data_IF_021294589639
#
_entry.id   IF_021294589639
#
_cell.length_a   1.000
_cell.length_b   1.000
_cell.length_c   1.000
_cell.angle_alpha   90.00
_cell.angle_beta   90.00
_cell.angle_gamma   90.00
#
_symmetry.space_group_name_H-M   'P 1'
#
loop_
_entity.id
_entity.type
_entity.pdbx_description
1 polymer ?
#
# COMPACT_ATOMS: atom_id res chain seq x y z
N UNK A 1 -18.79 -6.82 -9.49
CA UNK A 1 -17.89 -7.48 -8.42
C UNK A 1 -18.46 -6.85 -7.03
N UNK A 2 -19.07 -5.82 -6.63
CA UNK A 2 -19.61 -6.23 -5.41
C UNK A 2 -20.25 -6.73 -5.24
N UNK A 3 -21.39 -6.76 -6.08
CA UNK A 3 -22.71 -7.74 -5.70
C UNK A 3 -22.15 -9.58 -5.58
N UNK A 4 -21.10 -10.13 -5.96
CA UNK A 4 -20.13 -11.43 -6.15
C UNK A 4 -19.59 -11.42 -4.96
N UNK A 5 -18.57 -10.29 -4.80
CA UNK A 5 -17.80 -10.05 -3.35
C UNK A 5 -18.83 -10.50 -2.04
N UNK A 6 -20.13 -9.67 -2.06
CA UNK A 6 -21.28 -10.03 -1.09
C UNK A 6 -21.36 -10.87 -0.63
N UNK A 7 -21.67 -12.14 -1.78
CA UNK A 7 -21.70 -13.62 -1.39
C UNK A 7 -21.06 -14.27 -0.79
N UNK A 8 -19.93 -13.71 -0.33
CA UNK A 8 -18.58 -14.28 0.54
C UNK A 8 -18.59 -13.80 1.68
N UNK A 9 -19.36 -12.60 2.08
CA UNK A 9 -18.90 -11.63 3.07
C UNK A 9 -17.33 -11.08 2.83
N UNK A 10 -17.31 -10.56 1.43
CA UNK A 10 -16.40 -9.92 1.58
C UNK A 10 -16.72 -8.87 0.93
N UNK A 11 -16.42 -7.39 1.78
CA UNK A 11 -16.12 -6.21 1.46
C UNK A 11 -15.37 -5.72 0.13
N UNK A 12 -15.75 -4.59 -0.53
CA UNK A 12 -14.64 -4.29 -1.67
C UNK A 12 -14.75 -2.82 -1.44
N UNK A 13 -13.58 -2.21 -1.00
CA UNK A 13 -12.68 -0.86 -0.84
C UNK A 13 -12.54 -0.37 -2.12
N UNK A 14 -12.82 0.93 -2.64
CA UNK A 14 -12.45 1.66 -3.69
C UNK A 14 -10.93 2.00 -3.31
N UNK A 15 -10.19 2.11 -4.11
CA UNK A 15 -8.87 2.79 -4.07
C UNK A 15 -8.69 3.97 -5.45
N UNK A 16 -8.00 4.87 -5.19
CA UNK A 16 -7.66 5.77 -6.72
C UNK A 16 -6.73 6.77 -6.34
N UNK A 17 -5.50 6.81 -7.37
CA UNK A 17 -4.57 7.49 -6.91
C UNK A 17 -5.22 8.75 -7.49
N UNK A 18 -5.33 9.51 -5.92
CA UNK A 18 -5.25 10.99 -5.77
C UNK A 18 -4.38 12.40 -6.12
N UNK A 19 -3.18 11.75 -5.94
CA UNK A 19 -2.15 12.46 -6.00
C UNK A 19 -1.10 12.29 -6.82
N UNK A 20 -0.53 11.05 -6.41
CA UNK A 20 0.90 10.88 -7.19
C UNK A 20 0.24 9.64 -8.29
N UNK A 21 1.16 8.59 -8.94
CA UNK A 21 0.98 7.70 -9.82
C UNK A 21 -0.10 8.23 -10.90
N UNK A 22 -0.29 9.43 -11.32
CA UNK A 22 -0.42 10.02 -11.91
C UNK A 22 -0.72 9.92 -13.58
N UNK A 23 0.46 9.40 -14.08
CA UNK A 23 1.26 9.34 -15.33
C UNK A 23 -0.01 9.10 -16.86
N UNK A 24 -0.60 7.86 -16.19
CA UNK A 24 -1.34 7.28 -17.49
C UNK A 24 -2.67 8.33 -17.32
N UNK A 25 -3.17 9.11 -16.43
CA UNK A 25 -4.10 9.93 -16.52
C UNK A 25 -3.40 11.23 -17.12
N UNK A 26 -2.04 11.92 -17.18
CA UNK A 26 -1.36 13.26 -17.53
C UNK A 26 -1.28 13.05 -18.91
N UNK A 27 -0.48 11.51 -19.41
CA UNK A 27 -0.63 11.64 -20.76
C UNK A 27 -1.59 11.99 -21.52
N UNK A 28 -2.66 11.82 -21.02
CA UNK A 28 -3.57 12.69 -22.12
C UNK A 28 -3.82 14.17 -21.82
N UNK A 29 -3.83 15.06 -22.97
CA UNK A 29 -3.59 16.50 -23.19
C UNK A 29 -4.77 16.96 -22.53
N UNK A 30 -5.82 16.55 -22.41
CA UNK A 30 -7.34 17.36 -21.65
C UNK A 30 -7.02 17.46 -20.41
N UNK A 31 -5.78 16.70 -19.29
CA UNK A 31 -5.96 16.76 -18.38
C UNK A 31 -4.53 17.79 -18.15
N UNK A 32 -4.03 18.03 -19.00
CA UNK A 32 -2.84 18.79 -18.62
C UNK A 32 -2.76 20.44 -17.06
N UNK A 33 -3.97 20.87 -17.80
CA UNK A 33 -4.32 21.59 -16.84
C UNK A 33 -4.77 21.05 -15.26
N UNK A 34 -4.91 20.15 -15.08
CA UNK A 34 -4.53 19.46 -13.37
C UNK A 34 -3.28 19.32 -13.11
N UNK A 35 -2.06 18.90 -14.31
CA UNK A 35 -1.39 18.24 -13.78
C UNK A 35 -0.13 19.78 -12.88
N UNK A 36 0.94 18.94 -12.27
CA UNK A 36 1.95 19.60 -11.33
C UNK A 36 3.40 18.68 -12.50
N UNK A 37 3.52 17.66 -12.66
CA UNK A 37 4.39 17.25 -13.48
C UNK A 37 3.69 16.33 -13.90
N UNK A 38 4.79 15.48 -14.66
CA UNK A 38 3.76 14.62 -15.45
C UNK A 38 3.13 13.13 -15.15
N UNK A 39 3.93 13.01 -13.53
CA UNK A 39 3.60 12.04 -12.66
C UNK A 39 2.17 12.41 -11.47
N UNK A 40 2.60 13.65 -11.10
CA UNK A 40 1.83 14.25 -10.36
C UNK A 40 0.58 15.22 -10.65
N UNK A 41 -0.93 14.93 -9.73
CA UNK A 41 -1.98 15.97 -9.99
C UNK A 41 -1.35 17.30 -9.22
N UNK A 42 -1.54 18.64 -9.84
CA UNK A 42 -1.59 20.03 -8.92
C UNK A 42 -2.17 19.97 -7.77
N UNK A 43 -1.92 20.11 -6.89
CA UNK A 43 -2.87 19.81 -5.27
C UNK A 43 -3.55 21.15 -4.71
N UNK A 44 -2.93 22.16 -5.77
CA UNK A 44 -2.83 23.76 -5.45
C UNK A 44 -4.02 24.14 -6.52
N UNK A 45 -4.41 23.47 -7.48
CA UNK A 45 -5.32 23.98 -8.30
C UNK A 45 -6.64 23.68 -7.81
N UNK A 46 -7.59 25.18 -8.05
CA UNK A 46 -8.82 24.49 -8.00
C UNK A 46 -9.32 23.09 -9.09
N UNK A 47 -9.31 23.41 -10.39
CA UNK A 47 -9.67 22.11 -11.46
C UNK A 47 -9.39 20.72 -10.46
N UNK A 48 -8.07 20.79 -10.01
CA UNK A 48 -7.64 19.23 -9.83
C UNK A 48 -8.98 18.78 -8.28
N UNK A 49 -9.23 19.76 -7.75
CA UNK A 49 -10.24 19.33 -6.77
C UNK A 49 -11.75 19.23 -7.44
N UNK A 50 -12.29 19.69 -8.26
CA UNK A 50 -12.78 19.59 -9.22
C UNK A 50 -12.89 18.22 -10.02
N UNK A 51 -12.13 17.63 -10.47
CA UNK A 51 -11.65 16.65 -11.01
C UNK A 51 -11.72 15.27 -9.92
N UNK A 52 -11.29 15.31 -8.44
CA UNK A 52 -11.39 14.46 -8.09
C UNK A 52 -12.83 14.57 -6.94
N UNK A 53 -13.79 15.68 -7.06
CA UNK A 53 -15.31 15.59 -6.77
C UNK A 53 -16.00 15.10 -7.49
N UNK A 54 -15.53 15.28 -9.16
CA UNK A 54 -16.42 14.34 -9.74
C UNK A 54 -15.96 12.99 -10.11
N UNK A 55 -14.85 12.36 -9.54
CA UNK A 55 -14.76 11.02 -9.78
C UNK A 55 -15.02 10.44 -8.06
N UNK A 56 -14.99 11.24 -7.18
CA UNK A 56 -15.79 10.49 -6.03
C UNK A 56 -16.78 10.47 -6.19
N UNK A 57 -17.28 11.48 -6.61
CA UNK A 57 -18.80 11.42 -7.15
C UNK A 57 -19.30 10.31 -7.92
N UNK A 58 -19.07 9.82 -8.66
CA UNK A 58 -19.34 8.53 -9.00
C UNK A 58 -18.65 7.01 -8.99
N UNK A 59 -17.52 7.26 -7.69
CA UNK A 59 -17.32 5.92 -7.57
C UNK A 59 -17.68 5.85 -6.44
N UNK A 60 -17.92 6.50 -5.14
CA UNK A 60 -18.38 6.04 -4.16
C UNK A 60 -19.65 5.59 -3.80
N UNK A 61 -20.71 5.64 -4.36
CA UNK A 61 -22.10 4.90 -4.57
C UNK A 61 -22.17 3.49 -5.35
N UNK A 62 -20.46 3.19 -5.97
CA UNK A 62 -20.65 2.19 -6.19
C UNK A 62 -20.04 0.85 -5.34
N UNK A 63 -19.85 1.32 -4.73
CA UNK A 63 -18.96 0.80 -3.28
C UNK A 63 -20.15 0.71 -2.08
N UNK A 64 -20.09 -0.67 -1.11
CA UNK A 64 -20.99 -0.22 -0.26
C UNK A 64 -20.29 0.36 1.05
N UNK A 65 -18.51 -0.29 0.86
CA UNK A 65 -17.54 0.46 2.02
C UNK A 65 -17.79 1.59 2.71
N UNK A 66 -17.50 1.24 3.52
CA UNK A 66 -17.94 2.91 4.59
C UNK A 66 -16.03 3.99 4.15
N UNK A 67 -15.12 3.18 3.95
CA UNK A 67 -13.96 3.46 3.66
C UNK A 67 -13.72 3.51 2.03
N UNK A 68 -12.33 4.24 1.59
CA UNK A 68 -12.26 4.85 0.48
C UNK A 68 -11.10 5.61 0.62
N UNK A 69 -9.93 4.46 -0.43
CA UNK A 69 -8.34 4.77 -0.06
C UNK A 69 -7.97 5.90 -1.61
N UNK A 70 -7.67 7.08 -1.08
CA UNK A 70 -7.47 7.59 -1.97
C UNK A 70 -5.60 7.72 -2.32
N UNK A 71 -4.94 6.81 -1.32
CA UNK A 71 -3.62 6.45 -1.94
C UNK A 71 -2.79 8.00 -1.20
N UNK A 72 -2.38 8.84 -2.27
CA UNK A 72 -1.54 10.08 -1.94
C UNK A 72 -0.11 9.91 -1.62
N UNK A 73 0.75 8.43 -2.00
CA UNK A 73 1.60 8.44 -1.55
C UNK A 73 3.08 9.28 -3.01
N UNK A 74 4.17 8.99 -2.71
CA UNK A 74 5.23 9.16 -3.37
C UNK A 74 5.08 10.50 -4.22
N UNK A 75 5.15 11.28 -3.88
CA UNK A 75 4.54 12.95 -4.21
C UNK A 75 5.93 13.67 -4.01
N UNK A 76 7.08 13.26 -4.78
CA UNK A 76 8.40 13.59 -4.67
C UNK A 76 8.24 15.27 -5.43
N UNK A 77 7.70 14.96 -6.55
CA UNK A 77 7.90 16.27 -7.59
C UNK A 77 6.73 17.46 -6.99
N UNK A 78 6.22 17.41 -6.19
CA UNK A 78 5.45 18.25 -5.24
C UNK A 78 6.43 19.65 -5.31
N UNK A 79 5.97 20.55 -5.72
CA UNK A 79 6.83 21.97 -5.47
C UNK A 79 7.85 22.20 -6.75
N UNK A 80 7.40 21.83 -7.07
CA UNK A 80 8.16 21.70 -8.81
C UNK A 80 7.64 22.22 -9.52
N UNK A 81 5.96 22.60 -9.34
CA UNK A 81 5.30 23.29 -10.70
C UNK A 81 4.68 24.17 -9.92
N UNK A 82 3.13 24.21 -10.72
CA UNK A 82 2.22 25.14 -9.88
C UNK A 82 1.81 25.17 -8.39
N UNK A 83 2.39 24.71 -7.32
CA UNK A 83 2.78 24.22 -6.10
C UNK A 83 3.84 25.19 -5.36
N UNK A 84 4.86 25.57 -6.38
CA UNK A 84 6.05 26.14 -6.15
C UNK A 84 6.13 26.96 -5.14
N UNK A 85 4.98 28.07 -5.55
CA UNK A 85 5.06 29.29 -4.36
C UNK A 85 4.51 28.75 -3.14
N UNK A 86 3.54 28.19 -3.25
CA UNK A 86 2.42 27.89 -2.06
C UNK A 86 3.83 26.95 -0.90
N UNK A 87 4.09 26.01 -1.58
CA UNK A 87 5.36 24.74 -1.01
C UNK A 87 6.07 26.07 -0.02
N UNK A 88 6.69 27.11 -1.22
CA UNK A 88 7.72 28.01 -0.68
C UNK A 88 6.98 28.76 0.49
N UNK A 89 5.85 29.33 0.77
CA UNK A 89 4.92 30.08 2.01
C UNK A 89 4.82 29.29 2.78
N UNK A 90 4.63 28.17 2.71
CA UNK A 90 3.37 26.99 3.87
C UNK A 90 4.51 25.84 4.15
N UNK A 91 5.74 25.50 3.02
CA UNK A 91 6.09 24.13 3.57
C UNK A 91 5.30 22.87 2.52
N UNK A 92 6.43 22.07 2.13
CA UNK A 92 5.70 20.88 1.25
C UNK A 92 4.75 20.00 2.09
N UNK A 93 4.75 19.57 3.50
CA UNK A 93 4.38 19.20 4.22
C UNK A 93 2.78 19.53 4.59
N UNK A 94 2.94 20.94 4.70
CA UNK A 94 1.34 21.74 4.72
C UNK A 94 0.67 21.82 3.66
N UNK A 95 1.09 22.24 2.63
CA UNK A 95 0.39 22.32 1.41
C UNK A 95 -0.38 20.93 0.98
N UNK A 96 0.73 19.42 1.09
CA UNK A 96 -0.06 18.07 1.43
C UNK A 96 -1.42 17.66 2.10
N UNK A 97 -1.31 18.50 3.13
CA UNK A 97 -2.55 18.05 4.36
C UNK A 97 -3.32 19.11 3.90
N UNK A 98 -3.57 20.40 3.67
CA UNK A 98 -4.23 21.30 3.13
C UNK A 98 -5.37 20.83 1.92
N UNK A 99 -4.21 20.03 1.05
CA UNK A 99 -4.90 18.88 -0.39
C UNK A 99 -5.51 17.67 0.63
N UNK A 100 -5.18 16.63 1.19
CA UNK A 100 -5.42 15.81 2.15
C UNK A 100 -7.46 16.56 2.47
N UNK A 101 -7.27 17.36 3.20
CA UNK A 101 -8.35 18.16 3.93
C UNK A 101 -9.39 18.01 2.61
N UNK A 102 -9.15 18.44 2.18
CA UNK A 102 -10.21 18.79 0.92
C UNK A 102 -10.61 17.58 0.30
N UNK A 103 -9.85 16.65 0.47
CA UNK A 103 -9.87 14.90 -0.32
C UNK A 103 -11.17 14.09 0.71
N UNK A 104 -11.02 14.60 2.45
CA UNK A 104 -11.49 14.16 2.96
C UNK A 104 -12.97 15.04 3.29
N UNK A 105 -12.96 16.06 2.76
CA UNK A 105 -14.25 16.84 2.74
C UNK A 105 -15.36 16.26 1.32
N UNK A 106 -14.65 15.89 0.52
CA UNK A 106 -14.99 15.40 -0.67
C UNK A 106 -15.92 14.11 -0.15
N UNK A 107 -15.00 13.05 0.62
CA UNK A 107 -15.24 11.97 0.73
C UNK A 107 -16.60 11.94 2.06
N UNK A 108 -16.40 12.58 3.09
CA UNK A 108 -16.96 12.56 4.01
C UNK A 108 -18.78 13.18 3.22
N UNK A 109 -18.70 14.13 2.46
CA UNK A 109 -19.68 14.57 1.92
C UNK A 109 -20.32 13.15 1.01
N UNK A 110 -19.45 12.17 0.58
CA UNK A 110 -20.69 11.34 -0.15
C UNK A 110 -20.31 10.18 1.44
N UNK A 111 -20.06 9.96 2.24
CA UNK A 111 -20.57 9.03 3.71
C UNK A 111 -19.21 8.32 3.37
N UNK A 112 -18.21 8.31 3.23
CA UNK A 112 -16.94 7.42 3.54
C UNK A 112 -15.94 8.33 4.13
N UNK A 113 -15.53 7.14 4.64
CA UNK A 113 -13.92 7.41 5.44
C UNK A 113 -13.15 7.20 4.95
N UNK A 114 -11.54 8.47 5.30
CA UNK A 114 -10.26 8.25 4.35
C UNK A 114 -9.53 7.31 4.41
N UNK A 115 -8.73 6.62 3.42
CA UNK A 115 -7.64 6.22 3.94
C UNK A 115 -6.75 6.32 2.83
N UNK A 116 -5.80 6.74 3.62
CA UNK A 116 -3.97 7.30 2.73
C UNK A 116 -3.01 6.52 3.30
N UNK A 117 -2.10 6.17 2.27
CA UNK A 117 -0.44 6.36 2.80
C UNK A 117 -0.32 7.14 3.61
N UNK A 118 0.41 6.54 4.70
CA UNK A 118 1.52 7.30 5.37
C UNK A 118 2.80 7.89 5.26
N UNK A 119 3.44 7.68 4.27
CA UNK A 119 5.10 7.69 3.81
C UNK A 119 5.07 9.20 3.79
N UNK A 120 4.32 9.89 3.08
CA UNK A 120 4.62 11.55 3.39
C UNK A 120 4.44 12.03 4.24
N UNK A 121 3.44 11.94 5.24
CA UNK A 121 3.32 12.46 6.53
C UNK A 121 3.81 11.77 7.51
N UNK A 122 4.67 10.90 7.35
CA UNK A 122 6.01 10.44 8.30
C UNK A 122 7.13 10.90 7.87
N UNK A 123 7.21 12.11 7.02
CA UNK A 123 8.87 12.78 6.93
C UNK A 123 7.91 13.99 7.42
N UNK A 124 6.68 14.59 7.88
CA UNK A 124 6.34 15.92 8.25
C UNK A 124 5.53 15.47 9.57
N UNK A 125 6.15 14.97 10.36
CA UNK A 125 5.28 14.35 12.05
C UNK A 125 4.33 15.88 12.63
N UNK A 126 4.97 17.09 12.40
CA UNK A 126 4.25 18.57 13.08
C UNK A 126 3.02 18.63 11.75
N UNK A 127 2.65 18.04 10.97
CA UNK A 127 1.51 18.29 10.02
C UNK A 127 0.54 17.31 10.57
N UNK A 128 0.47 16.02 11.22
CA UNK A 128 -0.32 14.86 11.48
C UNK A 128 -0.84 15.71 12.72
N UNK A 129 -0.97 16.47 13.36
CA UNK A 129 -1.85 17.41 14.00
C UNK A 129 -3.05 18.05 13.18
N UNK A 130 -2.60 18.07 11.78
CA UNK A 130 -3.87 18.99 10.91
C UNK A 130 -4.54 18.07 10.16
N UNK A 131 -4.35 16.82 10.46
CA UNK A 131 -5.17 15.61 9.71
C UNK A 131 -6.36 15.57 10.83
N UNK A 132 -7.48 15.30 9.79
CA UNK A 132 -8.80 14.74 10.88
C UNK A 132 -8.53 13.48 11.20
N UNK A 133 -8.84 13.11 12.61
CA UNK A 133 -8.46 12.31 13.25
C UNK A 133 -9.56 10.83 12.82
N UNK A 134 -10.20 10.90 12.22
CA UNK A 134 -11.22 10.22 11.38
C UNK A 134 -10.39 9.24 10.26
N UNK A 135 -9.63 9.90 9.78
CA UNK A 135 -8.22 8.67 8.64
C UNK A 135 -8.32 7.90 8.98
N UNK A 136 -8.07 6.81 8.43
CA UNK A 136 -7.15 5.66 8.47
C UNK A 136 -5.75 5.63 7.78
N UNK A 137 -4.44 5.80 8.71
CA UNK A 137 -2.98 5.51 8.40
C UNK A 137 -2.98 4.51 7.51
N UNK A 138 -2.39 4.28 6.64
CA UNK A 138 -1.77 3.04 5.89
C UNK A 138 -0.57 2.84 5.98
N UNK A 139 0.40 2.43 6.79
CA UNK A 139 1.60 2.51 7.16
C UNK A 139 2.10 1.25 6.38
N UNK A 140 3.51 1.65 5.38
CA UNK A 140 3.96 0.78 4.77
C UNK A 140 5.50 0.84 4.79
N UNK A 141 5.82 -0.35 4.62
CA UNK A 141 7.29 -0.52 5.03
C UNK A 141 7.65 -2.23 4.29
N UNK A 142 8.66 -2.54 3.15
CA UNK A 142 8.50 -3.88 2.66
C UNK A 142 9.57 -4.86 3.08
N UNK A 143 10.98 -3.69 3.79
CA UNK A 143 11.90 -4.53 4.12
C UNK A 143 11.57 -5.32 5.21
N UNK A 144 12.90 -6.42 5.81
CA UNK A 144 12.79 -6.86 7.13
C UNK A 144 13.55 -5.77 8.21
N UNK A 145 13.43 -6.01 8.87
CA UNK A 145 13.77 -4.77 10.34
C UNK A 145 13.20 -5.54 11.84
N UNK A 146 14.22 -5.55 12.56
CA UNK A 146 14.30 -5.90 13.85
C UNK A 146 12.73 -4.74 14.66
N UNK A 147 12.35 -3.75 14.44
CA UNK A 147 11.37 -3.68 14.74
C UNK A 147 11.14 -2.59 13.44
N UNK A 148 9.24 -2.39 13.17
CA UNK A 148 9.04 -1.20 13.07
C UNK A 148 8.06 0.21 13.58
N UNK A 149 8.75 0.39 14.74
CA UNK A 149 8.53 1.34 15.42
C UNK A 149 8.53 2.71 14.53
N UNK A 150 9.73 2.84 13.59
CA UNK A 150 9.45 3.92 13.15
C UNK A 150 8.11 4.19 12.13
N UNK A 151 7.49 3.38 11.94
CA UNK A 151 6.47 3.55 10.79
C UNK A 151 4.92 3.22 11.40
N UNK A 152 4.70 3.03 12.88
CA UNK A 152 4.06 2.62 13.74
C UNK A 152 4.15 3.54 14.59
N UNK A 153 4.52 4.14 15.42
CA UNK A 153 4.80 4.61 16.63
C UNK A 153 4.14 6.34 16.77
N UNK A 154 4.33 6.98 15.36
CA UNK A 154 4.05 8.59 15.31
C UNK A 154 2.47 8.81 15.07
N UNK A 155 1.68 7.06 14.37
CA UNK A 155 0.42 7.30 14.48
C UNK A 155 -0.27 7.07 15.61
N UNK A 156 0.31 5.80 16.74
CA UNK A 156 -0.44 5.46 17.93
C UNK A 156 0.07 6.77 18.78
N UNK A 157 1.26 7.83 18.54
CA UNK A 157 0.78 8.44 19.33
C UNK A 157 0.31 10.01 19.18
N UNK A 158 -0.30 9.97 17.99
CA UNK A 158 -0.95 10.97 17.16
C UNK A 158 -2.64 10.19 17.19
N UNK A 159 -2.82 9.24 17.89
CA UNK A 159 -4.36 8.42 18.26
C UNK A 159 -4.78 8.42 16.67
N UNK A 160 -3.90 8.01 15.75
CA UNK A 160 -4.89 7.71 14.49
C UNK A 160 -4.92 6.31 14.64
N UNK A 161 -6.10 5.80 13.81
CA UNK A 161 -6.67 4.50 13.35
C UNK A 161 -5.56 4.17 11.88
N UNK A 162 -5.11 2.94 12.52
CA UNK A 162 -3.96 2.74 11.63
C UNK A 162 -4.15 1.02 11.00
N UNK A 163 -3.75 1.12 9.84
CA UNK A 163 -3.27 -0.65 9.26
C UNK A 163 -2.06 -0.99 8.59
N UNK A 164 -1.45 -2.26 9.22
CA UNK A 164 -0.01 -2.42 8.86
C UNK A 164 -0.57 -2.72 6.95
N UNK A 165 0.84 -2.71 6.36
CA UNK A 165 1.12 -2.61 4.59
C UNK A 165 1.90 -3.44 4.25
N UNK A 166 2.17 -4.58 4.88
CA UNK A 166 2.73 -5.61 4.16
C UNK A 166 3.42 -5.47 2.67
N UNK A 167 4.38 -6.86 2.16
CA UNK A 167 4.77 -6.59 0.85
C UNK A 167 4.73 -8.44 0.63
N UNK A 168 3.96 -8.37 -0.78
CA UNK A 168 4.66 -9.89 -1.09
C UNK A 168 5.96 -9.66 -1.83
N UNK A 169 6.19 -8.97 -2.30
CA UNK A 169 7.52 -8.60 -2.83
C UNK A 169 8.00 -8.91 -4.75
N UNK A 170 6.98 -9.02 -5.27
CA UNK A 170 7.01 -9.80 -6.97
C UNK A 170 7.34 -8.65 -8.03
N UNK A 171 7.05 -7.50 -7.62
CA UNK A 171 7.76 -6.10 -8.59
C UNK A 171 9.21 -6.92 -9.20
N UNK A 172 9.24 -6.57 -10.37
CA UNK A 172 9.94 -6.59 -11.47
C UNK A 172 10.85 -8.25 -11.45
N UNK A 173 10.12 -9.24 -10.91
CA UNK A 173 10.65 -10.24 -10.65
C UNK A 173 10.01 -11.67 -10.81
N UNK A 174 9.90 -12.84 -11.07
CA UNK A 174 9.38 -14.20 -11.90
C UNK A 174 8.83 -14.29 -10.99
N UNK A 175 9.16 -14.77 -9.67
CA UNK A 175 8.74 -15.18 -7.92
C UNK A 175 9.16 -14.25 -7.24
N UNK A 176 8.36 -13.81 -5.93
CA UNK A 176 8.55 -12.84 -5.25
C UNK A 176 9.47 -13.06 -4.20
N UNK A 177 10.23 -11.98 -4.05
CA UNK A 177 11.27 -12.44 -2.67
C UNK A 177 10.41 -12.66 -1.52
N UNK A 178 10.69 -14.11 -1.45
CA UNK A 178 10.36 -14.60 -0.03
C UNK A 178 11.33 -14.37 1.16
N UNK A 179 12.17 -14.30 1.06
CA UNK A 179 13.72 -13.96 2.02
C UNK A 179 12.97 -12.52 2.87
N UNK A 180 12.61 -11.56 1.98
CA UNK A 180 12.63 -10.40 2.95
C UNK A 180 10.75 -10.12 2.68
N UNK A 181 10.26 -10.96 2.00
CA UNK A 181 8.70 -10.92 2.20
C UNK A 181 8.05 -11.57 3.48
N UNK A 182 8.86 -13.14 3.84
CA UNK A 182 8.72 -14.00 4.99
C UNK A 182 8.67 -13.20 6.12
N UNK A 183 9.58 -12.58 6.57
CA UNK A 183 9.85 -12.10 7.79
C UNK A 183 9.35 -10.59 7.65
N UNK A 184 8.80 -9.82 6.69
CA UNK A 184 8.14 -8.47 6.78
C UNK A 184 6.53 -8.91 7.24
N UNK A 185 6.20 -9.77 6.54
CA UNK A 185 5.00 -9.68 7.02
C UNK A 185 4.95 -10.32 8.46
N UNK A 186 5.78 -11.45 8.93
CA UNK A 186 5.31 -11.96 10.68
C UNK A 186 5.76 -10.46 11.54
N UNK A 187 6.96 -10.16 11.48
CA UNK A 187 7.09 -8.98 12.19
C UNK A 187 6.49 -7.76 12.22
N UNK A 188 6.10 -7.45 10.58
CA UNK A 188 5.17 -6.12 10.94
C UNK A 188 4.23 -6.42 11.65
N UNK A 189 3.28 -7.53 10.69
CA UNK A 189 1.88 -7.72 11.40
C UNK A 189 1.73 -8.08 13.18
N UNK A 190 2.65 -8.43 13.65
CA UNK A 190 3.16 -8.59 14.98
C UNK A 190 3.30 -7.47 15.71
N UNK A 191 4.25 -7.14 15.65
CA UNK A 191 4.34 -5.17 15.79
C UNK A 191 2.72 -4.24 15.81
N UNK A 192 2.21 -4.25 14.61
CA UNK A 192 1.09 -3.61 14.70
C UNK A 192 0.38 -4.63 15.57
N UNK A 193 -0.29 -5.70 15.45
CA UNK A 193 -1.21 -5.69 16.28
C UNK A 193 -0.61 -5.47 17.79
N UNK A 194 0.31 -5.46 18.23
CA UNK A 194 0.70 -5.33 18.92
C UNK A 194 0.56 -3.88 19.66
N UNK A 195 0.60 -2.96 19.19
CA UNK A 195 0.17 -1.25 19.16
C UNK A 195 -1.16 -1.15 18.54
N UNK A 196 -2.02 -2.55 18.79
CA UNK A 196 -3.42 -1.91 18.41
C UNK A 196 -3.67 -1.57 16.82
N UNK A 197 -3.28 -2.17 15.56
CA UNK A 197 -3.46 -1.81 14.14
C UNK A 197 -4.87 -2.06 14.26
N UNK A 198 -6.01 -1.85 13.48
CA UNK A 198 -6.95 -2.27 12.82
C UNK A 198 -7.23 -3.61 12.32
N UNK A 199 -5.82 -3.41 11.50
CA UNK A 199 -6.37 -4.89 10.31
C UNK A 199 -4.77 -4.73 9.46
N UNK A 200 -4.53 -5.31 8.56
CA UNK A 200 -3.65 -5.89 7.58
C UNK A 200 -4.04 -5.55 6.12
N UNK A 201 -3.17 -4.45 4.90
CA UNK A 201 -3.76 -4.60 3.92
C UNK A 201 -2.33 -5.21 3.31
N UNK A 202 -2.42 -6.43 2.86
CA UNK A 202 -1.58 -7.25 1.90
C UNK A 202 -1.09 -6.84 0.70
N UNK A 203 -0.11 -6.32 0.59
CA UNK A 203 0.05 -5.24 -0.91
C UNK A 203 0.84 -6.54 -1.93
N UNK A 204 0.31 -6.38 -3.31
CA UNK A 204 1.22 -6.92 -4.48
C UNK A 204 1.13 -5.98 -5.56
N UNK A 205 2.47 -5.52 -5.88
CA UNK A 205 1.83 -3.65 -6.67
C UNK A 205 2.22 -4.40 -8.19
N UNK A 206 2.81 -5.73 -8.68
CA UNK A 206 2.83 -5.51 -10.30
C UNK A 206 3.80 -5.06 -10.45
N UNK A 207 5.00 -4.47 -10.24
CA UNK A 207 5.52 -3.42 -11.08
C UNK A 207 6.81 -4.64 -11.90
N UNK A 208 6.86 -3.88 -13.58
CA UNK A 208 7.39 -4.43 -14.57
C UNK A 208 7.25 -5.69 -15.32
N UNK A 209 5.98 -6.04 -15.08
CA UNK A 209 5.17 -7.20 -15.94
C UNK A 209 5.73 -8.39 -16.04
N UNK A 210 6.82 -8.82 -15.74
CA UNK A 210 7.71 -9.98 -15.65
C UNK A 210 7.15 -11.15 -14.71
N UNK A 211 6.42 -10.67 -13.34
CA UNK A 211 5.79 -11.77 -12.59
C UNK A 211 4.99 -12.78 -12.94
N UNK A 212 4.90 -14.24 -12.15
CA UNK A 212 3.99 -15.27 -12.24
C UNK A 212 2.61 -14.58 -10.94
N UNK A 213 1.07 -14.42 -11.29
CA UNK A 213 0.44 -14.12 -9.85
C UNK A 213 0.21 -15.27 -9.13
N UNK A 214 0.21 -16.72 -10.45
CA UNK A 214 0.42 -17.72 -9.04
C UNK A 214 1.41 -18.10 -8.24
N UNK A 215 2.03 -17.35 -8.08
CA UNK A 215 3.36 -17.06 -7.41
C UNK A 215 3.10 -15.95 -5.86
N UNK A 216 2.28 -15.49 -6.31
CA UNK A 216 1.61 -14.27 -5.09
C UNK A 216 0.73 -15.01 -4.22
N UNK A 217 0.25 -16.42 -4.34
CA UNK A 217 -0.71 -16.84 -3.28
C UNK A 217 -0.21 -17.48 -2.21
N UNK A 218 1.22 -17.47 -2.38
CA UNK A 218 2.03 -18.09 -1.20
C UNK A 218 2.20 -16.78 0.16
N UNK A 219 2.60 -15.64 -0.22
CA UNK A 219 2.96 -14.51 0.54
C UNK A 219 1.28 -13.76 0.93
N UNK A 220 0.24 -14.13 -0.25
CA UNK A 220 -0.82 -13.51 0.48
C UNK A 220 -1.83 -15.18 1.28
N UNK A 221 -1.69 -16.02 1.51
CA UNK A 221 -1.76 -16.60 1.90
C UNK A 221 -1.18 -16.64 3.52
N UNK A 222 0.27 -16.47 3.54
CA UNK A 222 1.12 -16.48 4.62
C UNK A 222 0.48 -14.97 5.51
N UNK A 223 0.41 -14.11 4.90
CA UNK A 223 0.42 -12.72 5.41
C UNK A 223 -1.44 -12.93 5.88
N UNK A 224 -2.37 -13.61 5.49
CA UNK A 224 -3.66 -13.94 6.12
C UNK A 224 -3.50 -15.04 7.49
N UNK A 225 -2.59 -16.02 7.25
CA UNK A 225 -2.56 -16.19 8.40
C UNK A 225 -1.65 -15.74 10.04
N UNK A 226 -1.26 -14.53 9.43
CA UNK A 226 -0.61 -13.74 10.15
C UNK A 226 -1.52 -12.87 10.78
N UNK A 227 -2.79 -12.14 9.76
CA UNK A 227 -3.59 -11.67 9.82
C UNK A 227 -4.51 -12.13 10.75
N UNK A 228 -4.82 -13.09 10.75
CA UNK A 228 -5.63 -13.80 12.22
C UNK A 228 -4.88 -13.99 13.27
N UNK A 229 -3.76 -14.09 13.04
CA UNK A 229 -3.47 -14.87 13.98
C UNK A 229 -1.68 -14.50 14.36
N UNK A 230 -1.31 -13.29 14.67
CA UNK A 230 0.39 -13.06 14.66
C UNK A 230 1.15 -14.14 15.54
N UNK A 231 1.75 -15.10 14.70
CA UNK A 231 2.18 -16.23 15.38
C UNK A 231 3.45 -16.22 15.18
N UNK A 232 4.63 -17.61 16.39
CA UNK A 232 5.78 -17.51 16.07
C UNK A 232 5.75 -19.09 15.43
N UNK A 233 5.47 -19.74 14.74
CA UNK A 233 5.16 -21.00 14.33
C UNK A 233 6.07 -21.37 13.30
N UNK A 234 7.08 -22.40 13.16
CA UNK A 234 7.77 -22.62 12.31
C UNK A 234 7.36 -22.29 10.93
N UNK A 235 8.31 -21.72 9.95
CA UNK A 235 7.61 -21.77 8.60
C UNK A 235 7.84 -23.08 7.62
N UNK A 236 8.26 -24.30 8.31
CA UNK A 236 7.69 -25.52 7.75
C UNK A 236 6.48 -26.02 7.81
N UNK A 237 6.06 -25.61 8.99
CA UNK A 237 4.54 -25.87 9.40
C UNK A 237 3.28 -24.91 8.59
N UNK A 238 3.61 -24.11 8.26
CA UNK A 238 2.77 -23.19 7.40
C UNK A 238 3.13 -24.03 5.69
N UNK A 239 4.31 -24.15 5.51
CA UNK A 239 4.57 -24.45 4.00
C UNK A 239 4.05 -26.37 4.25
N UNK A 240 3.87 -26.85 4.76
CA UNK A 240 2.68 -28.21 4.70
C UNK A 240 2.01 -28.15 4.65
N UNK A 241 1.19 -27.28 4.99
CA UNK A 241 -0.68 -27.11 5.45
C UNK A 241 -0.42 -26.51 3.83
N UNK A 242 0.17 -25.20 3.23
CA UNK A 242 -0.06 -24.56 2.35
C UNK A 242 -0.33 -25.92 1.02
N UNK A 243 0.89 -27.00 0.79
CA UNK A 243 1.00 -27.59 0.27
C UNK A 243 0.27 -28.51 0.48
N UNK A 244 -0.58 -29.19 1.25
CA UNK A 244 -1.58 -29.86 1.46
C UNK A 244 -2.70 -29.08 0.85
N UNK A 245 -3.03 -27.92 1.35
CA UNK A 245 -4.07 -27.32 0.73
C UNK A 245 -4.60 -26.79 -0.59
N UNK A 246 -3.18 -26.20 -1.33
CA UNK A 246 -3.37 -25.58 -2.57
C UNK A 246 -2.40 -27.29 -3.90
N UNK A 247 -1.82 -27.55 -3.52
CA UNK A 247 -1.17 -28.67 -4.19
C UNK A 247 -1.79 -30.32 -4.05
N UNK A 248 -2.55 -30.69 -3.13
CA UNK A 248 -3.13 -31.79 -2.92
C UNK A 248 -1.84 -32.90 -2.15
N UNK A 249 -0.52 -31.94 -2.05
CA UNK A 249 0.79 -32.59 -1.24
C UNK A 249 1.14 -33.13 0.16
N UNK A 250 1.57 -33.65 0.49
CA UNK A 250 1.88 -34.37 1.81
C UNK A 250 3.16 -33.93 1.96
N UNK A 251 3.88 -33.68 0.88
CA UNK A 251 5.44 -33.06 0.77
C UNK A 251 5.67 -32.04 0.69
N UNK A 252 6.86 -31.50 1.12
CA UNK A 252 7.53 -29.95 1.11
C UNK A 252 8.22 -29.41 0.48
N UNK A 253 8.90 -30.33 -0.68
CA UNK A 253 9.49 -30.61 -1.45
C UNK A 253 9.65 -29.07 -2.29
N UNK A 254 8.15 -28.77 -3.12
CA UNK A 254 8.31 -27.76 -3.50
C UNK A 254 8.67 -26.53 -3.42
N UNK A 255 8.05 -25.91 -1.69
CA UNK A 255 8.19 -25.48 -1.31
C UNK A 255 10.10 -25.19 -0.13
N UNK A 256 10.67 -26.38 0.12
CA UNK A 256 11.87 -26.08 -0.08
C UNK A 256 12.61 -25.64 -1.16
N UNK A 257 12.46 -25.87 -2.28
CA UNK A 257 13.06 -25.58 -3.37
C UNK A 257 12.44 -24.29 -3.72
N UNK A 258 11.49 -23.85 -3.42
CA UNK A 258 11.99 -22.56 -3.41
C UNK A 258 12.14 -21.70 -2.25
N UNK A 259 12.55 -21.93 -0.89
CA UNK A 259 13.26 -20.98 -0.57
C UNK A 259 14.53 -21.59 -0.83
N UNK A 260 15.26 -22.69 -1.25
CA UNK A 260 16.45 -22.12 -1.59
C UNK A 260 16.68 -21.67 -2.29
N UNK A 261 15.71 -21.53 -3.42
CA UNK A 261 16.15 -20.58 -4.89
C UNK A 261 15.92 -19.35 -4.69
N UNK A 262 15.63 -18.67 -3.49
CA UNK A 262 15.20 -17.09 -3.23
C UNK A 262 16.86 -17.19 -2.49
N UNK A 263 17.27 -18.35 -1.85
CA UNK A 263 18.65 -18.14 -1.08
C UNK A 263 20.05 -17.71 -1.80
N UNK A 264 19.69 -18.75 -3.09
CA UNK A 264 20.25 -18.84 -4.01
C UNK A 264 20.71 -16.87 -4.61
N UNK A 265 20.07 -16.81 -4.80
CA UNK A 265 20.10 -15.24 -5.04
C UNK A 265 20.89 -14.07 -4.68
N UNK A 266 21.92 -14.66 -3.60
CA UNK A 266 23.19 -13.57 -3.28
C UNK A 266 24.27 -13.87 -3.57
N UNK A 267 24.32 -15.02 -4.01
CA UNK A 267 25.45 -15.19 -4.53
C UNK A 267 26.47 -14.30 -5.71
N UNK A 268 27.68 -13.87 -5.42
CA UNK A 268 27.98 -12.70 -5.87
C UNK A 268 28.23 -13.57 -7.59
N UNK A 269 28.35 -14.42 -7.79
CA UNK A 269 28.55 -15.40 -8.75
C UNK A 269 27.25 -14.96 -9.69
N UNK A 270 26.24 -14.75 -9.15
CA UNK A 270 24.90 -15.10 -9.38
C UNK A 270 23.91 -13.43 -9.42
N UNK A 271 24.99 -12.82 -8.54
CA UNK A 271 24.27 -11.43 -8.48
C UNK A 271 23.52 -10.63 -9.68
N UNK A 272 22.00 -10.93 -9.00
CA UNK A 272 20.95 -10.32 -10.09
C UNK A 272 20.68 -11.15 -11.15
N UNK A 273 20.94 -12.76 -11.15
CA UNK A 273 20.34 -13.07 -11.89
C UNK A 273 18.64 -13.49 -11.84
N UNK A 274 17.91 -12.67 -11.07
CA UNK A 274 16.53 -12.13 -10.50
C UNK A 274 16.65 -11.14 -11.95
N UNK A 275 17.33 -10.31 -12.46
CA UNK A 275 17.35 -9.29 -13.33
C UNK A 275 17.55 -9.52 -14.65
N UNK A 276 18.79 -10.95 -15.26
CA UNK A 276 19.31 -11.04 -16.23
C UNK A 276 18.65 -12.69 -16.94
N UNK A 277 18.44 -13.49 -15.90
CA UNK A 277 17.99 -14.36 -16.20
C UNK A 277 16.14 -14.75 -16.54
N UNK A 278 16.01 -13.91 -17.62
CA UNK A 278 15.17 -14.41 -18.99
C UNK A 278 14.18 -13.02 -19.45
#
# INVERSE_FOLDING_TARGET
>A
MSDYAKQYYIELIPNFQSLGHAEKVLLNPKFRNIAESNSIYAPTKPETIKFMKDIYSEMSPAFESQFSHVNCDETFDMGRGPSAEKVKELGAGRVYVDYINQLFNILKDNGKRIMMWGDIVLQYPEVLDLLPKDAVMMTWEYSDYDSYAKWIDPFVEKGFDFMICTGVLNSYRISPDYKMAIPNIRKFIKEGAEKGAMGVLNTVWDDGGLHTFDRDWYGIAYGAEHSWNPNDRELSDFDHRLSKAIYESEGQELFSAIHRLTEMCEIEALDNMSEIVF
#
